data_IF_975093836944
#
_entry.id   IF_975093836944
#
_cell.length_a   1.000
_cell.length_b   1.000
_cell.length_c   1.000
_cell.angle_alpha   90.00
_cell.angle_beta   90.00
_cell.angle_gamma   90.00
#
_symmetry.space_group_name_H-M   'P 1'
#
loop_
_entity.id
_entity.type
_entity.pdbx_description
1 polymer ?
#
# COMPACT_ATOMS: atom_id res chain seq x y z
N UNK A 1 -57.94 -37.77 -9.29
CA UNK A 1 -56.92 -39.06 -10.29
C UNK A 1 -55.81 -39.08 -8.89
N UNK A 2 -55.46 -40.16 -8.24
CA UNK A 2 -56.09 -41.86 -8.60
C UNK A 2 -54.85 -42.65 -9.20
N UNK A 3 -54.39 -43.35 -8.25
CA UNK A 3 -53.60 -44.83 -8.37
C UNK A 3 -52.13 -45.15 -9.32
N UNK A 4 -51.59 -45.44 -8.26
CA UNK A 4 -50.55 -46.41 -8.59
C UNK A 4 -49.98 -47.41 -9.04
N UNK A 5 -48.94 -47.89 -9.75
CA UNK A 5 -48.44 -49.19 -9.60
C UNK A 5 -48.70 -50.07 -10.88
N UNK A 6 -47.67 -50.32 -11.54
CA UNK A 6 -46.87 -51.65 -11.29
C UNK A 6 -45.55 -52.47 -12.20
N UNK A 7 -44.87 -53.03 -11.36
CA UNK A 7 -43.54 -53.44 -11.77
C UNK A 7 -43.31 -54.18 -12.82
N UNK A 8 -42.20 -54.55 -13.20
CA UNK A 8 -40.96 -56.07 -13.52
C UNK A 8 -39.85 -55.72 -13.52
N UNK A 9 -38.76 -56.08 -12.73
CA UNK A 9 -38.20 -57.25 -13.09
C UNK A 9 -38.12 -58.25 -13.61
N UNK A 10 -36.90 -59.07 -14.01
CA UNK A 10 -36.05 -59.91 -13.55
C UNK A 10 -34.83 -60.41 -14.06
N UNK A 11 -33.49 -60.32 -13.16
CA UNK A 11 -32.34 -61.32 -13.33
C UNK A 11 -30.96 -61.24 -14.22
N UNK A 12 -30.32 -61.18 -13.04
CA UNK A 12 -28.39 -62.32 -12.84
C UNK A 12 -27.65 -61.88 -14.65
N UNK A 13 -26.37 -61.26 -14.04
CA UNK A 13 -25.87 -62.52 -13.23
C UNK A 13 -24.20 -61.82 -12.69
N UNK A 14 -23.80 -62.23 -11.85
CA UNK A 14 -22.77 -62.00 -11.18
C UNK A 14 -21.54 -62.04 -11.96
N UNK A 15 -20.27 -61.14 -11.60
CA UNK A 15 -18.62 -60.99 -11.61
C UNK A 15 -18.25 -60.59 -10.50
N UNK A 16 -17.90 -61.36 -9.69
CA UNK A 16 -16.89 -61.41 -8.72
C UNK A 16 -15.87 -60.03 -8.38
N UNK A 17 -15.89 -59.73 -7.00
CA UNK A 17 -14.66 -59.50 -6.69
C UNK A 17 -13.12 -59.75 -6.85
N UNK A 18 -12.30 -58.74 -6.82
CA UNK A 18 -11.07 -58.92 -6.52
C UNK A 18 -10.39 -57.80 -6.32
N UNK A 19 -10.17 -57.14 -4.99
CA UNK A 19 -9.31 -55.86 -4.44
C UNK A 19 -7.69 -56.37 -5.26
N UNK A 20 -6.66 -54.89 -5.63
CA UNK A 20 -6.07 -54.65 -4.65
C UNK A 20 -5.74 -53.46 -4.84
N UNK A 21 -4.97 -52.48 -4.73
CA UNK A 21 -4.88 -51.06 -4.03
C UNK A 21 -3.90 -50.62 -5.57
N UNK A 22 -4.03 -48.96 -5.61
CA UNK A 22 -3.05 -47.99 -5.75
C UNK A 22 -3.40 -46.76 -6.24
N UNK A 23 -3.81 -45.75 -6.06
CA UNK A 23 -3.80 -44.30 -6.29
C UNK A 23 -3.61 -43.76 -4.58
N UNK A 24 -2.31 -42.10 -4.87
CA UNK A 24 -2.47 -41.62 -6.12
C UNK A 24 -1.13 -41.11 -6.13
N UNK A 25 -0.37 -41.04 -7.66
CA UNK A 25 0.65 -39.90 -7.39
C UNK A 25 -0.36 -38.60 -7.67
N UNK A 26 -0.67 -37.71 -7.08
CA UNK A 26 -1.06 -36.48 -6.99
C UNK A 26 0.56 -35.78 -6.72
N UNK A 27 1.18 -35.36 -7.65
CA UNK A 27 2.12 -34.20 -7.41
C UNK A 27 1.83 -33.29 -6.83
N UNK A 28 1.99 -33.05 -5.47
CA UNK A 28 1.72 -31.70 -4.68
C UNK A 28 2.26 -30.63 -5.13
N UNK A 29 1.33 -29.97 -5.78
CA UNK A 29 2.12 -28.71 -5.86
C UNK A 29 2.72 -27.84 -4.65
N UNK A 30 3.71 -27.78 -4.24
CA UNK A 30 4.37 -27.04 -3.44
C UNK A 30 4.22 -25.74 -3.92
N UNK A 31 3.08 -24.79 -3.08
CA UNK A 31 2.90 -23.88 -2.96
C UNK A 31 4.23 -23.28 -1.82
N UNK A 32 5.29 -22.31 -2.77
CA UNK A 32 6.17 -21.83 -1.72
C UNK A 32 5.27 -21.57 -0.53
N UNK A 33 5.90 -21.07 0.48
CA UNK A 33 5.16 -21.09 2.20
C UNK A 33 5.40 -19.61 1.92
N UNK A 34 4.00 -19.01 2.00
CA UNK A 34 3.39 -17.52 1.84
C UNK A 34 4.17 -17.16 2.82
N UNK A 35 4.74 -16.18 2.32
CA UNK A 35 5.51 -15.26 3.24
C UNK A 35 4.85 -15.06 4.23
N UNK A 36 4.83 -14.47 5.68
CA UNK A 36 4.46 -13.51 6.59
C UNK A 36 3.68 -12.23 6.50
N UNK A 37 2.92 -11.82 6.22
CA UNK A 37 2.59 -10.15 6.35
C UNK A 37 3.61 -9.69 7.22
N UNK A 38 4.84 -9.50 8.23
CA UNK A 38 5.69 -9.25 8.53
C UNK A 38 6.97 -9.66 7.40
N UNK A 39 7.08 -10.18 7.26
CA UNK A 39 8.21 -10.37 5.97
C UNK A 39 8.00 -10.00 5.15
N UNK A 40 6.76 -9.42 4.33
CA UNK A 40 7.08 -8.92 3.29
C UNK A 40 6.72 -7.60 3.01
N UNK A 41 6.18 -6.92 4.96
CA UNK A 41 6.34 -5.43 5.25
C UNK A 41 7.65 -5.39 4.94
N UNK A 42 9.05 -6.11 5.99
CA UNK A 42 10.05 -5.83 6.34
C UNK A 42 11.15 -5.67 4.67
N UNK A 43 10.38 -6.48 3.73
CA UNK A 43 10.71 -6.87 2.44
C UNK A 43 10.99 -5.63 1.81
N UNK A 44 9.73 -4.79 1.73
CA UNK A 44 9.44 -3.54 1.12
C UNK A 44 10.54 -2.69 2.04
N UNK A 45 10.16 -2.56 3.08
CA UNK A 45 10.95 -1.49 3.94
C UNK A 45 12.21 -1.55 3.42
N UNK A 46 13.06 -2.67 3.06
CA UNK A 46 14.52 -3.05 2.94
C UNK A 46 14.87 -2.66 1.58
N UNK A 47 13.80 -2.39 0.54
CA UNK A 47 13.56 -2.72 -0.74
C UNK A 47 14.85 -1.40 -1.32
N UNK A 48 15.36 -1.48 -2.03
CA UNK A 48 16.26 -0.43 -2.69
C UNK A 48 15.59 -0.13 -4.55
N UNK A 49 15.92 1.20 -4.34
CA UNK A 49 15.55 1.78 -5.73
C UNK A 49 16.59 2.81 -6.37
N UNK A 50 17.28 2.41 -7.48
CA UNK A 50 18.38 2.87 -7.96
C UNK A 50 18.28 3.36 -9.91
N UNK A 51 18.26 4.34 -9.76
CA UNK A 51 18.03 4.67 -11.46
C UNK A 51 19.50 4.43 -11.76
N UNK A 52 19.23 4.41 -13.13
CA UNK A 52 20.45 3.85 -14.21
C UNK A 52 22.14 5.13 -14.04
N UNK A 53 21.29 6.43 -14.06
CA UNK A 53 22.28 7.40 -14.54
C UNK A 53 22.32 8.26 -13.33
N UNK A 54 22.95 9.41 -13.38
CA UNK A 54 22.63 10.63 -11.70
C UNK A 54 21.25 11.34 -11.64
N UNK A 55 20.80 11.33 -13.21
CA UNK A 55 19.47 12.33 -13.36
C UNK A 55 18.80 11.32 -13.33
N UNK A 56 17.33 11.56 -13.66
CA UNK A 56 16.36 10.97 -13.82
C UNK A 56 15.80 11.19 -15.89
N UNK A 57 15.88 9.67 -16.23
CA UNK A 57 15.34 9.75 -17.07
C UNK A 57 13.73 8.78 -17.78
N UNK A 58 13.45 9.18 -19.13
CA UNK A 58 12.37 8.09 -19.21
C UNK A 58 12.75 6.61 -19.04
N UNK A 59 14.12 6.24 -19.22
CA UNK A 59 14.37 5.20 -18.79
C UNK A 59 14.35 4.39 -17.39
N UNK A 60 14.02 5.08 -16.58
CA UNK A 60 13.90 5.15 -15.18
C UNK A 60 12.47 4.62 -14.98
N UNK A 61 11.52 4.97 -16.10
CA UNK A 61 10.33 5.00 -15.39
C UNK A 61 9.64 3.85 -14.43
N UNK A 62 9.62 2.71 -15.26
CA UNK A 62 9.10 1.49 -14.44
C UNK A 62 10.00 1.46 -12.96
N UNK A 63 10.98 2.09 -12.61
CA UNK A 63 11.42 1.91 -11.05
C UNK A 63 11.32 2.82 -10.29
N UNK A 64 10.71 4.14 -10.78
CA UNK A 64 10.02 5.22 -10.13
C UNK A 64 8.87 4.77 -9.84
N UNK A 65 7.60 4.46 -10.86
CA UNK A 65 6.70 3.60 -10.41
C UNK A 65 6.33 2.62 -9.45
N UNK A 66 7.78 1.82 -9.51
CA UNK A 66 7.77 0.48 -8.58
C UNK A 66 8.29 1.62 -7.18
N UNK A 67 9.08 2.04 -6.97
CA UNK A 67 9.64 2.62 -5.57
C UNK A 67 8.27 3.18 -5.32
N UNK A 68 7.34 3.86 -5.95
CA UNK A 68 6.23 4.49 -5.37
C UNK A 68 4.52 3.52 -4.81
N UNK A 69 4.73 2.30 -5.94
CA UNK A 69 4.04 1.44 -5.27
C UNK A 69 4.51 0.87 -4.19
N UNK A 70 5.92 0.84 -4.15
CA UNK A 70 6.11 -0.21 -3.24
C UNK A 70 6.24 0.28 -1.45
N UNK A 71 6.12 2.25 -1.66
CA UNK A 71 5.96 2.73 -0.77
C UNK A 71 4.65 3.01 -0.71
N UNK A 72 3.73 2.87 -1.31
CA UNK A 72 2.39 3.12 -0.57
C UNK A 72 1.55 1.83 -0.46
N UNK A 73 2.15 0.65 -0.61
CA UNK A 73 1.86 -0.65 -0.10
C UNK A 73 2.97 -0.96 1.46
N UNK A 74 3.80 -0.51 1.50
CA UNK A 74 4.47 -0.54 3.10
C UNK A 74 3.84 0.47 4.03
N UNK A 75 2.81 1.52 3.53
CA UNK A 75 2.53 2.47 4.58
C UNK A 75 0.90 1.55 4.60
N UNK A 76 0.47 1.62 3.43
CA UNK A 76 -1.38 0.62 3.83
C UNK A 76 -1.36 -0.27 4.62
N UNK A 77 -0.05 -1.05 4.04
CA UNK A 77 0.05 -2.36 4.71
C UNK A 77 0.19 -2.32 5.96
N UNK A 78 1.23 -1.81 6.43
CA UNK A 78 1.48 -1.30 7.89
C UNK A 78 -0.11 -0.28 8.35
N UNK A 79 -0.43 0.04 8.01
CA UNK A 79 -1.57 0.71 8.74
C UNK A 79 -2.89 -0.21 8.57
N UNK A 80 -3.13 -0.90 7.78
CA UNK A 80 -4.11 -2.32 7.97
C UNK A 80 -3.56 -3.32 8.32
N UNK A 81 -2.54 -3.81 8.48
CA UNK A 81 -1.61 -4.84 9.78
C UNK A 81 -0.94 -4.67 11.02
N UNK A 82 -1.56 -3.50 11.21
CA UNK A 82 -1.22 -2.70 12.30
C UNK A 82 0.66 -3.06 13.09
N UNK A 83 0.89 -2.75 11.91
CA UNK A 83 2.51 -3.03 11.91
C UNK A 83 3.33 -2.10 11.89
N UNK A 84 4.62 -2.07 12.79
CA UNK A 84 5.70 -0.88 12.75
C UNK A 84 6.38 -1.30 11.39
N UNK A 85 7.16 -0.39 10.49
CA UNK A 85 8.14 -0.35 9.71
C UNK A 85 8.41 1.16 9.44
N UNK A 86 9.70 0.93 8.79
CA UNK A 86 10.75 1.91 8.59
C UNK A 86 10.09 2.43 7.49
N UNK A 87 10.81 3.66 7.10
CA UNK A 87 10.65 4.41 5.97
C UNK A 87 11.81 5.45 5.55
N UNK A 88 13.11 4.86 6.17
CA UNK A 88 14.26 5.48 6.13
C UNK A 88 15.11 5.19 4.57
N UNK A 89 14.48 4.21 3.75
CA UNK A 89 14.78 3.60 2.62
C UNK A 89 13.74 4.87 1.64
N UNK A 90 13.02 5.10 1.59
CA UNK A 90 12.31 6.01 0.90
C UNK A 90 12.19 7.54 1.27
N UNK A 91 12.93 8.23 2.44
CA UNK A 91 12.40 9.43 2.81
C UNK A 91 13.59 9.58 3.66
N UNK A 92 14.51 10.40 3.25
CA UNK A 92 15.61 11.25 3.78
C UNK A 92 15.90 12.00 5.05
N UNK A 93 14.74 12.88 4.27
CA UNK A 93 14.40 14.76 5.05
C UNK A 93 13.80 14.13 6.56
N UNK A 94 14.73 14.68 7.43
CA UNK A 94 14.13 14.16 8.64
C UNK A 94 12.25 14.34 9.33
N UNK A 95 12.39 15.56 9.04
CA UNK A 95 10.93 15.68 9.04
C UNK A 95 9.95 15.50 8.46
N UNK A 96 10.28 15.59 7.39
CA UNK A 96 8.92 14.38 6.62
C UNK A 96 8.96 12.89 7.21
N UNK A 97 10.51 12.40 7.22
CA UNK A 97 10.13 10.99 8.14
C UNK A 97 9.48 11.45 9.26
N UNK A 98 9.92 12.29 9.96
CA UNK A 98 8.68 12.38 11.38
C UNK A 98 7.52 12.08 11.23
N UNK A 99 6.96 12.98 10.35
CA UNK A 99 5.75 13.51 9.57
C UNK A 99 4.90 12.10 9.93
N UNK A 100 5.51 11.42 8.78
CA UNK A 100 5.01 10.15 8.09
C UNK A 100 4.78 8.99 8.71
N UNK A 101 5.95 8.74 10.03
CA UNK A 101 6.11 7.85 11.40
C UNK A 101 4.76 8.12 11.65
N UNK A 102 4.23 9.68 12.01
CA UNK A 102 3.34 10.31 13.01
C UNK A 102 1.92 10.01 12.37
N UNK A 103 1.88 10.17 11.30
CA UNK A 103 0.87 9.59 10.16
C UNK A 103 0.41 7.85 10.48
N UNK A 104 1.39 7.66 10.25
CA UNK A 104 1.09 6.15 10.30
C UNK A 104 0.11 5.99 11.60
N UNK A 105 1.10 6.06 12.70
CA UNK A 105 0.75 5.84 14.18
C UNK A 105 -0.87 6.47 14.45
N UNK A 106 -1.05 7.56 14.13
CA UNK A 106 -2.34 8.27 13.97
C UNK A 106 -3.52 7.20 13.10
N UNK A 107 -2.76 7.42 11.92
CA UNK A 107 -4.15 6.29 11.29
C UNK A 107 -4.31 4.78 11.47
N UNK A 108 -3.33 4.09 12.50
CA UNK A 108 -3.43 3.51 13.04
C UNK A 108 -4.74 3.27 13.84
N UNK A 109 -4.44 4.18 14.80
CA UNK A 109 -5.20 4.23 15.97
C UNK A 109 -6.81 4.91 14.92
N UNK A 110 -7.00 5.50 14.49
CA UNK A 110 -7.71 5.64 13.76
C UNK A 110 -8.81 4.59 13.24
N UNK A 111 -8.02 3.38 12.63
CA UNK A 111 -8.47 2.19 11.96
C UNK A 111 -9.44 0.97 13.11
N UNK A 112 -8.30 1.45 14.43
CA UNK A 112 -8.73 0.60 15.19
C UNK A 112 -9.87 0.76 16.15
N UNK A 113 -10.60 2.48 15.60
CA UNK A 113 -11.79 3.28 16.16
C UNK A 113 -12.78 3.21 14.62
N UNK A 114 -12.61 2.58 13.74
CA UNK A 114 -13.50 2.43 12.66
C UNK A 114 -13.63 3.75 11.97
N UNK A 115 -12.83 4.58 12.62
CA UNK A 115 -12.52 6.16 12.14
C UNK A 115 -12.39 6.36 10.46
N UNK A 116 -11.71 5.45 9.91
CA UNK A 116 -11.71 5.35 8.12
C UNK A 116 -12.83 4.92 7.58
N UNK A 117 -13.16 5.89 6.41
CA UNK A 117 -13.89 6.08 5.16
C UNK A 117 -12.90 5.33 3.94
N UNK A 118 -12.38 4.29 4.41
CA UNK A 118 -11.12 4.27 3.43
C UNK A 118 -10.75 2.32 3.75
N UNK A 119 -10.66 1.40 2.42
CA UNK A 119 -10.41 0.20 3.48
C UNK A 119 -8.62 0.21 3.14
N UNK A 120 -7.88 0.14 4.25
CA UNK A 120 -6.46 -0.67 3.51
C UNK A 120 -5.52 -1.48 3.23
N UNK A 121 -5.03 -1.91 2.73
CA UNK A 121 -4.26 -2.84 2.66
C UNK A 121 -2.74 -3.10 2.02
N UNK A 122 -2.16 -4.55 2.16
CA UNK A 122 -0.97 -4.67 1.22
C UNK A 122 -0.55 -5.07 -0.04
N UNK A 123 -1.75 -5.05 -0.66
CA UNK A 123 -1.71 -5.64 -1.43
C UNK A 123 -2.82 -4.89 -2.73
N UNK A 124 -2.38 -3.64 -3.15
CA UNK A 124 -3.25 -2.38 -3.41
C UNK A 124 -3.42 -2.80 -5.27
N UNK A 125 -4.49 -2.76 -5.71
CA UNK A 125 -4.61 -2.72 -7.00
C UNK A 125 -4.02 -1.30 -7.80
N UNK A 126 -3.21 -1.01 -8.16
CA UNK A 126 -3.12 0.08 -9.81
C UNK A 126 -3.97 0.45 -10.87
N UNK A 127 -4.32 1.56 -11.00
CA UNK A 127 -5.43 1.28 -11.62
C UNK A 127 -4.90 2.38 -13.02
N UNK A 128 -4.55 3.56 -12.29
CA UNK A 128 -4.35 4.92 -12.88
C UNK A 128 -2.62 5.18 -12.10
N UNK A 129 -2.35 6.02 -13.41
CA UNK A 129 -1.12 6.83 -12.61
C UNK A 129 -0.92 8.49 -14.22
N UNK A 130 -0.45 9.07 -12.96
CA UNK A 130 0.50 10.36 -13.51
C UNK A 130 2.05 10.26 -13.33
N UNK A 131 2.58 10.81 -14.33
CA UNK A 131 3.80 10.83 -14.08
C UNK A 131 4.79 12.23 -14.91
N UNK A 132 5.26 13.03 -14.54
CA UNK A 132 5.96 13.81 -15.15
C UNK A 132 7.25 14.36 -14.15
N UNK A 133 8.15 14.32 -15.03
CA UNK A 133 9.59 14.15 -14.97
C UNK A 133 10.04 16.33 -15.09
N UNK A 134 9.94 17.15 -13.77
CA UNK A 134 9.83 18.13 -13.54
C UNK A 134 11.43 18.82 -13.74
N UNK A 135 12.46 18.36 -13.18
CA UNK A 135 13.99 18.94 -13.70
C UNK A 135 14.67 17.08 -13.65
N UNK A 136 15.90 17.29 -14.23
CA UNK A 136 17.08 16.46 -13.78
C UNK A 136 16.98 15.68 -12.98
N UNK A 137 16.69 15.64 -11.60
CA UNK A 137 16.54 15.12 -10.42
C UNK A 137 15.03 14.67 -9.86
N UNK A 138 14.23 15.53 -9.76
CA UNK A 138 13.03 15.52 -9.73
C UNK A 138 11.70 15.09 -10.44
N UNK A 139 11.06 13.96 -10.14
CA UNK A 139 10.06 13.86 -11.01
C UNK A 139 8.68 13.91 -10.10
N UNK A 140 7.23 14.13 -10.56
CA UNK A 140 6.07 14.29 -10.30
C UNK A 140 5.27 13.16 -10.55
N UNK A 141 4.61 12.11 -9.39
CA UNK A 141 4.25 10.77 -9.37
C UNK A 141 3.05 10.46 -8.79
N UNK A 142 1.76 10.29 -9.52
CA UNK A 142 0.11 10.40 -9.04
C UNK A 142 -0.46 8.69 -8.95
N UNK A 143 -0.27 8.20 -8.08
CA UNK A 143 -0.90 6.73 -8.38
C UNK A 143 -1.99 6.33 -7.35
N UNK A 144 -2.97 6.28 -8.41
CA UNK A 144 -4.45 5.89 -8.19
C UNK A 144 -4.33 4.08 -7.98
N UNK A 145 -4.98 3.68 -6.80
CA UNK A 145 -5.27 2.30 -6.04
C UNK A 145 -6.34 2.63 -5.29
N UNK A 146 -6.53 0.98 -5.60
CA UNK A 146 -7.74 0.55 -4.52
C UNK A 146 -7.74 -0.90 -3.84
N UNK A 147 -7.88 -1.05 -2.82
CA UNK A 147 -8.31 -2.30 -1.95
C UNK A 147 -9.52 -2.34 -1.92
N UNK A 148 -9.84 -3.58 -1.91
CA UNK A 148 -11.37 -4.47 -2.14
C UNK A 148 -12.40 -3.28 -2.50
N UNK A 149 -11.82 -2.30 -3.49
CA UNK A 149 -13.18 -1.62 -3.96
C UNK A 149 -12.88 -0.47 -3.79
N UNK A 150 -12.32 0.23 -2.22
CA UNK A 150 -12.13 0.95 -1.36
C UNK A 150 -10.96 1.66 -2.82
N UNK A 151 -11.14 3.19 -3.43
CA UNK A 151 -9.95 3.83 -4.51
C UNK A 151 -9.35 5.05 -3.36
N UNK A 152 -8.32 5.33 -3.11
CA UNK A 152 -7.17 5.95 -3.22
C UNK A 152 -5.75 6.69 -4.28
N UNK A 153 -5.88 7.86 -3.99
CA UNK A 153 -4.35 8.32 -4.56
C UNK A 153 -3.25 8.38 -3.63
N UNK A 154 -2.09 8.57 -3.90
CA UNK A 154 -1.10 8.98 -3.35
C UNK A 154 0.03 9.57 -4.74
N UNK A 155 0.25 11.18 -4.26
CA UNK A 155 0.76 11.98 -4.59
C UNK A 155 2.13 12.39 -4.57
N UNK A 156 3.00 12.14 -5.27
CA UNK A 156 4.53 12.40 -4.30
C UNK A 156 5.77 13.24 -5.37
N UNK A 157 5.98 13.72 -4.73
CA UNK A 157 7.88 14.09 -5.54
C UNK A 157 8.90 13.32 -5.05
N UNK A 158 9.57 12.90 -6.23
CA UNK A 158 10.78 11.91 -5.89
C UNK A 158 11.52 12.58 -6.51
N UNK A 159 12.70 12.54 -5.60
CA UNK A 159 14.01 13.08 -5.88
C UNK A 159 15.39 12.08 -6.03
N UNK A 160 15.67 11.77 -7.28
CA UNK A 160 17.05 11.26 -6.97
C UNK A 160 18.30 11.79 -6.53
N UNK A 161 19.05 11.26 -5.90
CA UNK A 161 20.01 11.58 -4.53
C UNK A 161 21.32 10.30 -4.69
N UNK A 162 22.61 10.72 -5.39
CA UNK A 162 23.10 9.79 -6.03
C UNK A 162 22.80 8.55 -5.99
N UNK A 163 21.94 8.37 -7.59
CA UNK A 163 21.07 7.75 -8.05
C UNK A 163 20.20 7.10 -7.05
N UNK A 164 19.85 7.42 -6.12
CA UNK A 164 18.99 6.74 -4.47
C UNK A 164 17.74 7.77 -5.20
N UNK A 165 16.43 6.80 -5.48
CA UNK A 165 15.54 7.35 -5.33
C UNK A 165 15.00 7.90 -3.82
N UNK A 166 14.68 8.83 -3.58
CA UNK A 166 13.64 9.66 -2.20
C UNK A 166 12.37 10.28 -2.23
N UNK A 167 11.38 10.23 -1.61
CA UNK A 167 10.39 11.34 -1.55
C UNK A 167 10.95 11.82 -0.78
N UNK A 168 10.69 13.63 -1.28
CA UNK A 168 10.59 14.42 -0.70
C UNK A 168 9.76 15.60 -0.26
N UNK A 169 8.41 15.13 -0.84
CA UNK A 169 7.33 15.23 -0.35
C UNK A 169 5.79 14.50 -0.75
N UNK A 170 4.62 14.42 0.18
CA UNK A 170 3.97 13.21 -0.50
C UNK A 170 2.59 13.71 -0.14
N UNK A 171 1.49 13.22 -0.18
CA UNK A 171 -0.09 13.13 -0.02
C UNK A 171 -0.92 12.47 0.00
N UNK A 172 -1.46 11.71 0.21
CA UNK A 172 -2.70 10.51 0.23
C UNK A 172 -3.62 11.06 -0.55
N UNK A 173 -4.46 12.38 0.24
CA UNK A 173 -5.31 13.40 -0.25
C UNK A 173 -6.91 12.64 -0.33
N UNK A 174 -6.77 11.88 0.79
CA UNK A 174 -8.07 11.26 1.72
C UNK A 174 -8.91 12.23 2.25
N UNK A 175 -10.29 13.31 2.05
CA UNK A 175 -11.08 14.14 2.44
C UNK A 175 -10.73 14.26 4.28
N UNK A 176 -10.86 13.34 4.65
CA UNK A 176 -10.53 13.01 6.21
C UNK A 176 -9.14 12.49 6.60
N UNK A 177 -8.34 12.33 5.72
CA UNK A 177 -7.13 11.96 6.05
C UNK A 177 -6.34 12.83 7.04
N UNK A 178 -5.97 12.03 7.83
CA UNK A 178 -4.35 12.86 8.92
C UNK A 178 -3.78 13.79 8.04
N UNK A 179 -3.01 13.53 7.02
CA UNK A 179 -2.54 14.52 5.88
C UNK A 179 -3.16 15.92 5.15
N UNK A 180 -4.44 15.91 5.09
CA UNK A 180 -5.48 16.59 4.69
C UNK A 180 -5.83 17.54 5.49
N UNK A 181 -5.52 16.87 7.04
CA UNK A 181 -5.86 17.84 8.48
C UNK A 181 -4.94 18.79 8.35
N UNK A 182 -3.71 18.02 8.41
CA UNK A 182 -2.46 19.02 8.64
C UNK A 182 -1.73 19.90 7.95
N UNK A 183 -1.80 19.19 6.68
CA UNK A 183 -1.33 19.70 6.06
C UNK A 183 -1.99 20.99 4.86
N UNK A 184 -3.37 20.12 4.61
CA UNK A 184 -4.30 21.41 4.25
C UNK A 184 -5.32 20.39 2.89
N UNK A 185 -5.91 20.96 2.31
CA UNK A 185 -7.09 20.38 1.61
C UNK A 185 -5.83 20.23 -0.16
N UNK A 186 -6.41 19.16 -0.59
CA UNK A 186 -5.86 18.45 -1.55
C UNK A 186 -5.88 19.86 -2.92
N UNK A 187 -6.62 20.58 -2.90
CA UNK A 187 -7.21 21.48 -3.80
C UNK A 187 -6.19 22.69 -3.67
N UNK A 188 -5.48 22.80 -2.46
CA UNK A 188 -4.98 23.91 -1.99
C UNK A 188 -3.43 23.57 -1.82
N UNK A 189 -3.07 22.49 -1.33
CA UNK A 189 -2.02 21.87 -0.95
C UNK A 189 -1.16 21.27 -2.38
N UNK A 190 -0.52 21.89 -2.84
CA UNK A 190 0.43 21.93 -4.37
C UNK A 190 1.79 20.63 -3.77
N UNK A 191 2.00 20.09 -4.67
CA UNK A 191 3.16 19.31 -4.21
C UNK A 191 4.31 19.64 -5.92
N UNK A 192 4.79 20.96 -5.25
CA UNK A 192 5.70 21.16 -6.25
C UNK A 192 6.77 22.24 -5.57
N UNK A 193 7.06 21.75 -4.10
CA UNK A 193 8.07 22.50 -3.69
C UNK A 193 9.08 21.42 -3.12
N UNK A 194 10.01 21.02 -3.13
CA UNK A 194 10.78 19.77 -2.71
C UNK A 194 11.23 20.59 -0.98
N UNK A 195 11.53 21.53 -0.83
CA UNK A 195 12.44 22.13 0.67
C UNK A 195 11.09 22.60 1.37
N UNK A 196 9.68 22.09 0.96
CA UNK A 196 8.77 22.78 2.33
C UNK A 196 8.89 21.83 3.68
N UNK A 197 9.56 20.89 3.47
CA UNK A 197 9.84 20.25 4.66
C UNK A 197 11.37 20.46 5.10
N UNK A 198 11.56 21.62 4.79
CA UNK A 198 12.69 22.81 5.67
C UNK A 198 12.51 24.22 5.45
N UNK A 199 11.19 24.33 5.84
CA UNK A 199 10.61 25.26 5.83
C UNK A 199 10.15 25.33 7.64
N UNK A 200 10.90 26.00 8.47
CA UNK A 200 10.52 25.47 10.11
C UNK A 200 9.37 26.40 10.59
N UNK A 201 8.74 27.27 9.55
CA UNK A 201 7.71 28.00 10.40
C UNK A 201 5.94 26.83 9.87
N UNK A 202 6.12 26.14 8.43
CA UNK A 202 5.13 25.63 7.83
C UNK A 202 5.41 24.47 9.00
N UNK A 203 6.52 23.40 8.68
CA UNK A 203 6.53 22.09 9.59
C UNK A 203 5.99 22.76 11.44
N UNK A 204 6.23 23.74 12.10
CA UNK A 204 5.81 23.80 13.29
C UNK A 204 3.94 23.82 13.35
N UNK A 205 3.91 24.75 11.99
CA UNK A 205 2.48 24.69 11.76
C UNK A 205 1.45 22.84 11.45
N UNK A 206 2.36 22.64 11.09
CA UNK A 206 1.85 20.66 10.94
C UNK A 206 1.87 20.19 12.16
N UNK A 207 2.96 20.19 12.51
CA UNK A 207 3.43 19.46 14.30
C UNK A 207 2.21 19.97 15.41
N UNK A 208 2.01 21.52 15.33
CA UNK A 208 0.92 21.51 16.05
C UNK A 208 -0.66 20.92 16.13
N UNK A 209 -0.83 20.72 14.50
CA UNK A 209 -1.92 20.32 14.26
C UNK A 209 -2.11 19.13 13.95
N UNK A 210 -1.26 18.06 14.30
CA UNK A 210 -0.73 16.90 14.53
C UNK A 210 -0.83 16.54 15.97
N UNK A 211 -0.45 17.52 16.87
CA UNK A 211 -0.51 17.34 18.25
C UNK A 211 -2.05 17.61 18.87
N UNK A 212 -2.69 18.51 18.07
CA UNK A 212 -4.23 18.78 18.38
C UNK A 212 -5.24 17.33 17.90
N UNK A 213 -5.03 17.12 16.73
CA UNK A 213 -5.40 16.15 15.61
C UNK A 213 -5.45 14.56 16.64
N UNK A 214 -4.32 14.48 17.20
CA UNK A 214 -3.57 13.20 18.40
C UNK A 214 -4.78 13.55 20.07
N UNK A 215 -4.85 14.48 20.30
CA UNK A 215 -5.14 15.16 21.90
C UNK A 215 -6.89 14.74 20.97
N UNK A 216 -7.53 15.36 20.25
CA UNK A 216 -8.91 15.41 20.00
C UNK A 216 -9.33 13.55 19.66
N UNK A 217 -8.18 12.82 19.13
CA UNK A 217 -8.92 11.51 18.66
C UNK A 217 -8.73 10.58 19.87
N UNK A 218 -7.53 11.04 21.16
CA UNK A 218 -7.39 10.09 22.17
C UNK A 218 -8.96 10.72 23.21
N UNK A 219 -9.27 11.58 22.86
CA UNK A 219 -10.23 12.15 23.84
C UNK A 219 -12.24 12.08 23.60
N UNK A 220 -11.82 11.02 22.14
CA UNK A 220 -13.41 10.65 21.59
C UNK A 220 -13.50 8.76 21.48
#
# INVERSE_FOLDING_TARGET
>A
MGCSQKVNKPNKTQIKENSIESIPNREAFFEPPKNSVAEILSDLANQKFLIKEDQISDYDYETIVNFGKAFVNLYTGAVAEQERVSFENYISNENLLKFVNKMLELEQKKELKGGNGVIFGLENEFNELEFSILNENLCYLNLYFSNQGSGMSCKMLVQSLKKSLKIVDLYFGNKDGIDTIVTGHHKVRKLDNPELWDDQEWINGVFEKLEKYEYELLNK
#
